data_IF_719170398934
#
_entry.id   IF_719170398934
#
_cell.length_a   1.000
_cell.length_b   1.000
_cell.length_c   1.000
_cell.angle_alpha   90.00
_cell.angle_beta   90.00
_cell.angle_gamma   90.00
#
_symmetry.space_group_name_H-M   'P 1'
#
loop_
_entity.id
_entity.type
_entity.pdbx_description
1 polymer ?
#
# COMPACT_ATOMS: atom_id res chain seq x y z
N UNK A 1 17.31 -12.64 -24.59
CA UNK A 1 16.39 -11.51 -24.39
C UNK A 1 15.78 -11.30 -23.03
N UNK A 2 16.62 -10.03 -22.98
CA UNK A 2 16.45 -9.01 -21.95
C UNK A 2 15.06 -8.36 -22.04
N UNK A 3 14.28 -9.00 -21.25
CA UNK A 3 12.51 -7.97 -20.86
C UNK A 3 12.94 -6.67 -19.93
N UNK A 4 13.74 -5.99 -19.78
CA UNK A 4 14.27 -4.38 -19.48
C UNK A 4 12.81 -4.22 -18.42
N UNK A 5 13.17 -4.42 -17.24
CA UNK A 5 11.90 -4.22 -16.31
C UNK A 5 11.84 -2.87 -16.71
N UNK A 6 10.11 -2.21 -17.24
CA UNK A 6 9.93 -1.78 -17.40
C UNK A 6 9.65 -0.65 -15.69
N UNK A 7 10.46 0.16 -15.36
CA UNK A 7 10.33 0.83 -14.66
C UNK A 7 8.57 1.57 -14.53
N UNK A 8 8.04 1.21 -13.83
CA UNK A 8 6.45 1.47 -13.96
C UNK A 8 6.70 2.97 -13.21
N UNK A 9 6.37 4.11 -13.65
CA UNK A 9 6.48 5.11 -13.46
C UNK A 9 4.93 5.05 -11.92
N UNK A 10 5.17 5.09 -10.84
CA UNK A 10 4.50 4.78 -9.74
C UNK A 10 2.92 5.52 -10.18
N UNK A 11 1.95 5.08 -9.60
CA UNK A 11 0.67 5.81 -10.22
C UNK A 11 0.46 6.92 -8.92
N UNK A 12 0.24 7.97 -9.39
CA UNK A 12 0.32 9.08 -8.46
C UNK A 12 -0.16 9.00 -7.75
N UNK A 13 0.31 8.75 -6.01
CA UNK A 13 -1.23 8.42 -5.34
C UNK A 13 -0.21 7.88 -3.69
N UNK A 14 0.80 7.31 -3.92
CA UNK A 14 1.81 6.26 -3.00
C UNK A 14 2.41 7.49 -2.04
N UNK A 15 2.68 7.04 -0.94
CA UNK A 15 3.60 7.43 -0.26
C UNK A 15 5.08 6.62 0.17
N UNK A 16 6.33 6.68 -0.12
CA UNK A 16 7.40 5.99 0.24
C UNK A 16 8.31 6.28 1.43
N UNK A 17 9.02 5.02 1.40
CA UNK A 17 9.94 5.63 2.11
C UNK A 17 11.63 4.92 1.57
N UNK A 18 12.23 5.54 1.66
CA UNK A 18 13.88 4.79 1.11
C UNK A 18 14.94 4.39 2.32
N UNK A 19 15.37 3.50 2.33
CA UNK A 19 16.02 2.64 3.58
C UNK A 19 17.41 2.91 3.18
N UNK A 20 18.20 2.90 4.36
CA UNK A 20 19.95 3.26 3.87
C UNK A 20 20.68 2.45 2.79
N UNK A 21 19.80 1.64 2.70
CA UNK A 21 20.29 0.30 2.11
C UNK A 21 19.50 1.11 0.86
N UNK A 22 19.26 1.93 0.28
CA UNK A 22 19.14 2.53 -1.18
C UNK A 22 17.59 1.71 -1.85
N UNK A 23 16.86 0.73 -0.89
CA UNK A 23 15.72 0.24 -1.39
C UNK A 23 14.69 0.99 -1.00
N UNK A 24 13.81 1.41 -1.93
CA UNK A 24 12.24 2.19 -2.00
C UNK A 24 11.46 1.16 -1.49
N UNK A 25 10.54 1.29 -0.28
CA UNK A 25 9.21 0.89 0.00
C UNK A 25 8.35 1.78 -0.60
N UNK A 26 7.31 1.49 -1.00
CA UNK A 26 5.96 2.54 -1.45
C UNK A 26 4.90 1.42 -0.46
N UNK A 27 4.31 2.64 0.07
CA UNK A 27 2.82 2.15 0.42
C UNK A 27 1.67 2.52 -0.35
N UNK A 28 0.49 2.14 -0.06
CA UNK A 28 -1.02 2.79 -1.17
C UNK A 28 -2.12 1.64 -0.79
N UNK A 29 -3.34 2.40 -0.82
CA UNK A 29 -4.14 2.31 -0.88
C UNK A 29 -4.30 1.44 -2.22
N UNK A 30 -4.63 0.33 -2.16
CA UNK A 30 -5.69 -0.24 -3.42
C UNK A 30 -6.89 -0.59 -3.40
N UNK A 31 -8.04 -0.14 -3.78
CA UNK A 31 -9.62 -0.66 -4.60
C UNK A 31 -9.45 -1.63 -5.13
N UNK A 32 -9.88 -3.02 -4.83
CA UNK A 32 -10.00 -4.21 -5.72
C UNK A 32 -11.85 -3.93 -5.99
N UNK A 33 -12.12 -3.88 -7.39
CA UNK A 33 -13.44 -3.96 -7.85
C UNK A 33 -12.76 -4.97 -8.65
N UNK A 34 -14.08 -6.10 -9.14
CA UNK A 34 -15.85 -5.66 -8.49
C UNK A 34 -16.45 -6.59 -7.64
N UNK A 35 -15.47 -6.41 -6.19
CA UNK A 35 -16.42 -7.22 -5.37
C UNK A 35 -16.82 -6.13 -4.69
N UNK A 36 -18.58 -6.61 -4.08
CA UNK A 36 -19.44 -5.00 -3.72
C UNK A 36 -19.74 -5.99 -2.45
N UNK A 37 -19.08 -5.23 -0.86
CA UNK A 37 -18.49 -4.22 -1.39
C UNK A 37 -17.27 -4.13 -2.21
N UNK A 38 -16.43 -3.02 -2.55
CA UNK A 38 -15.15 -3.32 -3.07
C UNK A 38 -14.24 -3.34 -1.92
N UNK A 39 -13.10 -4.14 -2.03
CA UNK A 39 -12.37 -4.22 -1.01
C UNK A 39 -11.43 -3.04 -1.14
N UNK A 40 -10.70 -2.39 0.31
CA UNK A 40 -9.78 -1.81 0.15
C UNK A 40 -8.91 -2.65 0.41
N UNK A 41 -7.65 -2.19 0.05
CA UNK A 41 -6.32 -2.99 0.91
C UNK A 41 -5.35 -1.63 0.71
N UNK A 42 -4.08 -2.53 2.00
CA UNK A 42 -2.94 -1.38 2.01
C UNK A 42 -2.21 -2.36 1.42
N UNK A 43 -1.65 -1.80 0.13
CA UNK A 43 -0.34 -2.50 -0.53
C UNK A 43 0.76 -1.97 -0.74
N UNK A 44 1.59 -2.56 -0.20
CA UNK A 44 3.40 -2.25 -0.17
C UNK A 44 4.16 -3.20 -0.99
N UNK A 45 4.68 -2.13 -1.30
CA UNK A 45 5.52 -2.30 -2.94
C UNK A 45 7.62 -2.75 -2.27
N UNK A 46 8.05 -3.38 -2.25
CA UNK A 46 9.41 -3.88 -0.99
C UNK A 46 10.13 -2.99 -2.20
N UNK A 47 10.28 -2.66 -3.44
CA UNK A 47 11.14 -2.51 -4.43
C UNK A 47 11.58 -3.50 -4.97
N UNK A 48 12.57 -3.84 -6.30
CA UNK A 48 13.44 -5.23 -6.13
C UNK A 48 14.92 -5.73 -5.87
N UNK A 49 14.67 -6.93 -5.74
CA UNK A 49 15.62 -7.60 -5.17
C UNK A 49 16.67 -7.67 -5.37
N UNK A 50 17.86 -7.20 -4.76
CA UNK A 50 19.00 -6.11 -5.19
C UNK A 50 20.52 -7.48 -5.45
N UNK A 51 19.61 -8.64 -5.22
CA UNK A 51 21.00 -9.78 -5.57
C UNK A 51 21.30 -10.53 -3.98
N UNK A 52 19.96 -10.59 -3.14
CA UNK A 52 20.02 -12.30 -2.43
C UNK A 52 19.19 -13.48 -2.60
N UNK A 53 19.59 -14.63 -2.34
CA UNK A 53 18.79 -15.90 -2.58
C UNK A 53 17.12 -15.57 -2.49
N UNK A 54 16.64 -16.23 -3.21
CA UNK A 54 15.05 -15.74 -3.29
C UNK A 54 14.71 -15.88 -2.42
N UNK A 55 13.86 -14.73 -1.92
CA UNK A 55 13.10 -14.69 -0.19
C UNK A 55 13.49 -14.06 0.56
N UNK A 56 15.20 -13.17 0.08
CA UNK A 56 15.42 -11.81 1.26
C UNK A 56 14.81 -11.13 1.31
N UNK A 57 14.04 -10.96 2.84
CA UNK A 57 13.64 -9.92 3.19
C UNK A 57 14.15 -8.54 3.14
N UNK A 58 13.21 -7.12 3.06
CA UNK A 58 14.50 -5.95 3.26
C UNK A 58 14.42 -5.48 5.23
N UNK A 59 15.72 -5.51 5.12
CA UNK A 59 15.79 -5.83 6.59
C UNK A 59 15.56 -4.03 7.00
N UNK A 60 15.14 -3.68 8.05
CA UNK A 60 14.95 -2.58 8.64
C UNK A 60 16.27 -1.59 9.49
N UNK A 61 16.37 -0.85 9.90
CA UNK A 61 17.10 -0.32 10.89
C UNK A 61 15.48 -0.06 11.56
N UNK A 62 15.53 -0.07 13.25
CA UNK A 62 14.75 0.05 13.90
C UNK A 62 14.11 1.35 13.68
N UNK A 63 14.24 2.27 13.04
CA UNK A 63 13.95 3.86 13.09
C UNK A 63 13.23 3.90 11.43
N UNK A 64 13.61 2.97 10.56
CA UNK A 64 13.17 2.81 9.00
C UNK A 64 11.98 1.90 9.68
N UNK A 65 11.99 0.46 10.49
CA UNK A 65 10.49 0.03 11.15
C UNK A 65 9.40 0.89 11.43
N UNK A 66 9.71 2.27 12.29
CA UNK A 66 9.07 2.99 12.93
C UNK A 66 8.32 3.91 11.85
N UNK A 67 9.24 4.01 10.95
CA UNK A 67 8.54 5.04 9.57
C UNK A 67 7.60 4.26 8.78
N UNK A 68 8.05 3.12 8.70
CA UNK A 68 7.72 2.44 7.88
C UNK A 68 5.83 2.27 8.53
N UNK A 69 5.77 1.65 9.62
CA UNK A 69 4.60 1.61 10.48
C UNK A 69 3.98 2.97 10.44
N UNK A 70 4.59 3.77 10.50
CA UNK A 70 3.07 5.20 10.65
C UNK A 70 2.77 4.95 9.49
N UNK A 71 3.42 4.85 8.38
CA UNK A 71 2.64 5.09 6.73
C UNK A 71 1.60 4.06 6.80
N UNK A 72 2.27 2.66 6.85
CA UNK A 72 1.17 1.73 7.19
C UNK A 72 0.02 2.25 7.91
N UNK A 73 -0.29 2.70 8.79
CA UNK A 73 -1.30 3.00 9.92
C UNK A 73 -2.07 4.13 9.41
N UNK A 74 -1.53 5.09 8.19
CA UNK A 74 -2.11 6.33 7.72
C UNK A 74 -2.78 5.63 6.63
N UNK A 75 -2.19 4.90 5.97
CA UNK A 75 -3.08 4.26 4.43
C UNK A 75 -4.21 3.12 4.98
N UNK A 76 -3.72 2.67 6.56
CA UNK A 76 -5.03 1.62 6.59
C UNK A 76 -6.28 2.59 7.25
N UNK A 77 -5.88 3.34 7.65
CA UNK A 77 -7.25 4.89 8.08
C UNK A 77 -7.77 5.45 7.01
N UNK A 78 -6.74 5.89 5.83
CA UNK A 78 -7.36 5.90 4.70
C UNK A 78 -8.53 5.21 3.75
N UNK A 79 -8.60 3.10 4.18
CA UNK A 79 -8.57 2.93 3.29
C UNK A 79 -9.98 1.97 4.39
N UNK A 80 -10.00 2.81 5.43
CA UNK A 80 -11.15 2.30 6.05
C UNK A 80 -12.30 3.06 5.95
N UNK A 81 -11.90 5.00 6.05
CA UNK A 81 -12.75 5.92 5.70
C UNK A 81 -13.33 5.72 4.35
N UNK A 82 -12.60 4.95 3.04
CA UNK A 82 -13.04 4.74 1.46
C UNK A 82 -13.95 3.74 1.76
N UNK A 83 -14.72 2.79 2.98
CA UNK A 83 -15.28 2.22 2.54
C UNK A 83 -16.85 2.74 3.63
N UNK A 84 -16.45 3.54 4.77
CA UNK A 84 -17.47 4.03 5.42
C UNK A 84 -18.49 4.91 4.60
N UNK A 85 -17.68 5.97 3.73
CA UNK A 85 -18.63 6.72 2.79
C UNK A 85 -19.35 6.11 2.46
N UNK A 86 -19.47 4.79 1.89
CA UNK A 86 -20.44 4.12 1.22
C UNK A 86 -21.89 3.48 1.68
N UNK A 87 -22.33 4.04 3.44
CA UNK A 87 -23.55 3.59 4.04
C UNK A 87 -24.37 4.61 3.45
N UNK A 88 -25.09 4.79 2.48
CA UNK A 88 -26.85 5.17 2.24
C UNK A 88 -27.13 5.65 3.69
N UNK A 89 -27.83 6.78 3.84
CA UNK A 89 -28.64 7.22 4.80
C UNK A 89 -29.85 5.94 4.81
N UNK A 90 -29.98 5.32 5.60
CA UNK A 90 -31.13 4.32 5.88
C UNK A 90 -32.25 5.17 6.22
N UNK A 91 -33.19 4.97 5.25
CA UNK A 91 -34.46 5.96 5.17
C UNK A 91 -35.03 5.62 6.14
N UNK A 92 -35.59 6.11 7.08
CA UNK A 92 -36.54 5.10 8.21
C UNK A 92 -37.68 5.21 7.68
N UNK A 93 -38.06 4.27 7.45
CA UNK A 93 -39.40 3.06 6.90
C UNK A 93 -40.72 4.04 7.78
N UNK A 94 -41.35 4.97 7.74
CA UNK A 94 -42.64 5.09 8.75
C UNK A 94 -43.24 4.05 8.07
N UNK A 95 -44.26 3.53 8.80
CA UNK A 95 -45.56 3.36 8.86
C UNK A 95 -47.13 4.07 8.51
#
# INVERSE_FOLDING_TARGET
>A
MEKAGRDRPPPAGGTSLVTTCGRRIAVRCLRLAPADPPISRVALDVGRDQGGEPGVWAALTTDEARDLARLLLLHAGLAERSTESREPPSSPSVP
#
